data_IF_389710003465
#
_entry.id   IF_389710003465
#
_cell.length_a   1.000
_cell.length_b   1.000
_cell.length_c   1.000
_cell.angle_alpha   90.00
_cell.angle_beta   90.00
_cell.angle_gamma   90.00
#
_symmetry.space_group_name_H-M   'P 1'
#
loop_
_entity.id
_entity.type
_entity.pdbx_description
1 polymer ?
#
# COMPACT_ATOMS: atom_id res chain seq x y z
N UNK A 1 1.29 -4.94 18.32
CA UNK A 1 0.66 -3.99 19.19
C UNK A 1 -0.95 -3.74 19.88
N UNK A 2 -1.46 -3.93 20.47
CA UNK A 2 -3.14 -4.46 21.09
C UNK A 2 -3.93 -3.15 20.87
N UNK A 3 -3.36 -2.01 21.03
CA UNK A 3 -3.99 -0.58 20.21
C UNK A 3 -3.25 0.27 19.37
N UNK A 4 -2.35 0.08 18.70
CA UNK A 4 -1.90 1.00 17.49
C UNK A 4 -2.30 1.44 16.82
N UNK A 5 -3.56 2.66 15.95
CA UNK A 5 -3.83 2.42 14.98
C UNK A 5 -2.83 2.48 13.91
N UNK A 6 -2.03 2.47 14.07
CA UNK A 6 -1.01 2.48 12.78
C UNK A 6 -0.88 1.75 11.93
N UNK A 7 -1.05 0.64 12.26
CA UNK A 7 -0.98 -1.36 11.36
C UNK A 7 -2.13 -0.98 10.58
N UNK A 8 -3.46 -0.29 11.19
CA UNK A 8 -4.35 -0.86 10.74
C UNK A 8 -4.75 0.21 9.73
N UNK A 9 -4.42 1.90 9.72
CA UNK A 9 -4.35 2.77 8.83
C UNK A 9 -2.97 2.61 7.67
N UNK A 10 -2.00 2.03 7.90
CA UNK A 10 -1.30 2.31 6.91
C UNK A 10 -1.72 0.64 5.36
N UNK A 11 -2.29 -0.68 6.47
CA UNK A 11 -3.20 -1.63 5.59
C UNK A 11 -4.24 -0.85 4.81
N UNK A 12 -5.15 0.19 5.30
CA UNK A 12 -6.36 0.99 4.73
C UNK A 12 -5.69 1.68 3.35
N UNK A 13 -4.23 2.42 3.85
CA UNK A 13 -3.88 3.38 2.63
C UNK A 13 -3.31 2.41 1.19
N UNK A 14 -2.85 1.33 2.04
CA UNK A 14 -2.43 0.20 0.78
C UNK A 14 -3.76 -0.69 -0.03
N UNK A 15 -4.33 -0.62 0.62
CA UNK A 15 -5.66 -1.06 -0.27
C UNK A 15 -6.49 0.07 -1.10
N UNK A 16 -6.21 1.33 -0.60
CA UNK A 16 -6.71 2.61 -1.23
C UNK A 16 -5.73 2.18 -2.72
N UNK A 17 -4.15 2.14 -2.32
CA UNK A 17 -3.63 2.34 -3.32
C UNK A 17 -3.38 1.88 -4.44
N UNK A 18 -4.18 -0.26 -4.25
CA UNK A 18 -4.03 -0.67 -5.07
C UNK A 18 -5.42 -0.67 -5.92
N UNK A 19 -6.85 -0.53 -5.18
CA UNK A 19 -7.96 0.09 -5.59
C UNK A 19 -7.68 1.14 -7.41
N UNK A 20 -6.78 2.49 -6.60
CA UNK A 20 -7.08 3.43 -7.37
C UNK A 20 -5.73 2.95 -8.40
N UNK A 21 -4.65 2.07 -8.08
CA UNK A 21 -4.20 1.78 -9.34
C UNK A 21 -5.33 0.80 -10.36
N UNK A 22 -5.70 0.31 -9.33
CA UNK A 22 -6.34 -0.70 -10.64
C UNK A 22 -7.18 -0.02 -11.40
N UNK A 23 -8.36 1.24 -10.72
CA UNK A 23 -9.25 2.02 -11.56
C UNK A 23 -8.60 3.05 -12.55
N UNK A 24 -7.60 3.25 -12.25
CA UNK A 24 -6.28 4.31 -13.16
C UNK A 24 -5.86 3.22 -14.26
N UNK A 25 -5.50 1.99 -14.40
CA UNK A 25 -5.03 1.34 -15.27
C UNK A 25 -6.33 0.88 -16.16
N UNK A 26 -7.50 0.96 -15.64
CA UNK A 26 -8.59 0.48 -16.64
C UNK A 26 -9.25 1.99 -17.77
N UNK A 27 -8.44 3.10 -16.78
CA UNK A 27 -8.73 4.24 -17.68
C UNK A 27 -8.20 4.56 -18.46
N UNK A 28 -6.59 4.19 -18.29
CA UNK A 28 -5.04 4.10 -18.96
C UNK A 28 -5.21 3.13 -20.38
N UNK A 29 -5.79 2.25 -20.23
CA UNK A 29 -6.36 1.49 -21.20
C UNK A 29 -7.10 2.14 -22.69
N UNK A 30 -8.00 2.54 -21.81
CA UNK A 30 -9.61 2.83 -22.53
C UNK A 30 -8.89 4.35 -23.47
N UNK A 31 -7.87 5.10 -22.74
CA UNK A 31 -7.50 5.88 -23.49
C UNK A 31 -6.10 5.75 -24.14
N UNK A 32 -5.50 4.84 -24.40
CA UNK A 32 -4.44 4.54 -25.37
C UNK A 32 -5.49 3.98 -26.69
N UNK A 33 -6.59 3.03 -26.34
CA UNK A 33 -7.46 2.67 -27.28
C UNK A 33 -8.23 3.43 -27.93
N UNK A 34 -8.30 5.06 -27.86
CA UNK A 34 -8.70 6.00 -28.86
C UNK A 34 -7.20 6.91 -29.11
N UNK A 35 -5.89 6.32 -29.14
CA UNK A 35 -4.74 6.77 -30.05
C UNK A 35 -4.05 7.61 -28.90
N UNK A 36 -4.53 7.72 -28.13
CA UNK A 36 -3.54 8.20 -27.06
C UNK A 36 -2.96 7.75 -26.24
N UNK A 37 -1.59 7.31 -26.63
CA UNK A 37 -0.84 6.32 -26.47
C UNK A 37 0.46 7.07 -25.42
N UNK A 38 0.67 8.38 -25.93
CA UNK A 38 1.70 9.13 -24.64
C UNK A 38 1.21 9.02 -23.58
N UNK A 39 0.00 9.79 -23.66
CA UNK A 39 -0.78 9.74 -22.26
C UNK A 39 -0.67 8.28 -21.84
N UNK A 40 -1.43 7.26 -22.37
CA UNK A 40 -1.23 5.96 -21.68
C UNK A 40 -0.26 4.83 -21.07
N UNK A 41 1.30 5.94 -21.85
CA UNK A 41 2.63 5.43 -21.76
C UNK A 41 3.24 6.63 -20.17
N UNK A 42 2.56 7.59 -20.32
CA UNK A 42 2.73 8.15 -18.68
C UNK A 42 1.91 7.67 -17.63
N UNK A 43 0.80 7.53 -18.12
CA UNK A 43 0.05 6.84 -16.87
C UNK A 43 0.38 5.41 -16.33
N UNK A 44 1.04 4.48 -17.48
CA UNK A 44 2.18 3.59 -16.92
C UNK A 44 2.85 3.65 -16.41
N UNK A 45 4.05 4.88 -15.94
CA UNK A 45 5.05 5.36 -15.86
C UNK A 45 4.26 5.42 -14.13
N UNK A 46 3.69 6.20 -14.31
CA UNK A 46 2.63 6.40 -12.73
C UNK A 46 2.06 5.29 -12.10
N UNK A 47 2.24 4.43 -12.94
CA UNK A 47 1.12 3.12 -11.98
C UNK A 47 2.06 2.08 -11.62
N UNK A 48 3.17 2.00 -11.85
CA UNK A 48 4.80 1.50 -11.53
C UNK A 48 4.98 2.08 -10.27
N UNK A 49 5.15 3.54 -9.93
CA UNK A 49 5.32 3.74 -9.15
C UNK A 49 4.03 3.47 -7.71
N UNK A 50 2.70 3.72 -8.15
CA UNK A 50 2.10 3.21 -7.16
C UNK A 50 1.74 1.45 -6.90
N UNK A 51 2.83 0.86 -7.57
CA UNK A 51 3.11 -0.45 -7.73
C UNK A 51 3.95 -0.85 -6.48
N UNK A 52 4.98 0.01 -6.86
CA UNK A 52 6.15 -0.20 -6.09
C UNK A 52 5.95 0.13 -4.81
N UNK A 53 5.10 1.60 -4.45
CA UNK A 53 4.55 1.92 -3.21
C UNK A 53 3.88 0.51 -2.26
N UNK A 54 2.79 -0.30 -3.40
CA UNK A 54 2.27 -0.72 -2.10
C UNK A 54 2.64 -2.12 -1.88
N UNK A 55 4.13 -2.51 -3.00
CA UNK A 55 4.85 -3.53 -2.24
C UNK A 55 5.77 -3.11 -0.97
N UNK A 56 6.59 -1.70 -1.15
CA UNK A 56 6.93 -1.59 -0.03
C UNK A 56 6.17 -1.15 1.14
N UNK A 57 4.57 -1.15 1.45
CA UNK A 57 4.15 -1.15 2.41
C UNK A 57 3.85 -2.15 3.11
N UNK A 58 3.64 -3.12 2.05
CA UNK A 58 3.24 -4.35 2.23
C UNK A 58 4.50 -5.18 2.96
N UNK A 59 5.82 -4.99 2.82
CA UNK A 59 7.04 -5.74 3.36
C UNK A 59 7.24 -4.65 4.46
N UNK A 60 6.98 -3.12 4.70
CA UNK A 60 7.44 -2.57 6.12
C UNK A 60 6.27 -3.11 7.12
N UNK A 61 5.04 -3.18 7.01
CA UNK A 61 3.90 -3.79 7.54
C UNK A 61 4.30 -5.33 7.86
N UNK A 62 4.98 -5.88 7.58
CA UNK A 62 4.96 -7.37 8.02
C UNK A 62 6.38 -7.57 8.89
N UNK A 63 7.29 -6.27 8.85
CA UNK A 63 8.40 -5.89 9.49
C UNK A 63 8.26 -5.35 10.82
N UNK A 64 6.78 -4.60 10.27
CA UNK A 64 6.41 -3.86 11.79
C UNK A 64 6.20 -4.35 12.60
N UNK A 65 5.11 -5.66 12.30
CA UNK A 65 4.19 -6.66 12.73
C UNK A 65 5.62 -7.64 13.65
N UNK A 66 6.84 -8.03 12.86
CA UNK A 66 7.64 -8.87 13.26
C UNK A 66 8.62 -8.40 14.21
N UNK A 67 8.51 -7.04 14.30
CA UNK A 67 9.52 -6.32 15.58
C UNK A 67 8.83 -6.07 16.90
N UNK A 68 7.04 -6.04 16.60
CA UNK A 68 5.99 -5.97 17.98
C UNK A 68 6.44 -6.86 19.00
N UNK A 69 7.18 -6.18 20.07
CA UNK A 69 7.54 -7.67 21.47
C UNK A 69 6.09 -7.32 21.97
N UNK A 70 5.00 -7.72 22.28
CA UNK A 70 4.44 -7.54 23.67
C UNK A 70 5.33 -6.82 25.35
N UNK A 71 4.47 -5.66 25.39
CA UNK A 71 5.11 -5.63 26.55
C UNK A 71 5.05 -6.67 27.71
N UNK A 72 5.78 -7.42 28.30
CA UNK A 72 6.05 -8.72 29.26
C UNK A 72 4.67 -7.82 30.34
N UNK A 73 3.84 -8.37 31.00
CA UNK A 73 3.34 -8.30 32.03
C UNK A 73 3.94 -8.07 33.39
N UNK A 74 4.42 -6.87 33.71
CA UNK A 74 5.29 -6.73 34.53
C UNK A 74 4.59 -7.59 35.74
N UNK A 75 4.68 -8.82 36.36
CA UNK A 75 4.42 -9.52 37.14
C UNK A 75 4.50 -8.72 38.52
N UNK A 76 3.12 -8.60 39.01
CA UNK A 76 2.74 -7.97 40.47
C UNK A 76 2.97 -8.02 41.66
N UNK A 77 4.40 -8.57 41.75
CA UNK A 77 5.25 -10.25 43.05
C UNK A 77 6.66 -9.30 42.89
N UNK A 78 6.83 -8.10 42.73
CA UNK A 78 8.09 -7.67 42.92
C UNK A 78 8.22 -6.34 43.99
#
# INVERSE_FOLDING_TARGET
MPNDPTPALLYRLNQNIMALGSAVEEISIWIDQRGSTETYERVSEHLEVLADNADTITELMADLIARWKPEEEADPED
#
